data_IF_281551897014
#
_entry.id   IF_281551897014
#
_cell.length_a   1.000
_cell.length_b   1.000
_cell.length_c   1.000
_cell.angle_alpha   90.00
_cell.angle_beta   90.00
_cell.angle_gamma   90.00
#
_symmetry.space_group_name_H-M   'P 1'
#
loop_
_entity.id
_entity.type
_entity.pdbx_description
1 polymer ?
#
# COMPACT_ATOMS: atom_id res chain seq x y z
N UNK A 1 -0.92 3.32 -12.85
CA UNK A 1 -1.59 2.10 -11.57
C UNK A 1 -1.28 3.30 -10.23
N UNK A 2 -2.85 3.63 -9.83
CA UNK A 2 -2.88 3.95 -8.76
C UNK A 2 -3.20 2.88 -7.78
N UNK A 3 -2.13 2.33 -6.34
CA UNK A 3 -2.78 1.15 -5.38
C UNK A 3 -3.50 1.88 -4.20
N UNK A 4 -4.64 1.71 -4.13
CA UNK A 4 -5.38 1.99 -3.34
C UNK A 4 -5.29 0.78 -2.02
N UNK A 5 -4.65 2.03 -0.85
CA UNK A 5 -4.55 1.17 0.28
C UNK A 5 -5.08 1.98 1.17
N UNK A 6 -5.88 0.89 2.29
CA UNK A 6 -6.31 1.74 3.83
C UNK A 6 -5.61 1.93 4.46
N UNK A 7 -5.54 3.13 4.96
CA UNK A 7 -4.47 3.99 5.46
C UNK A 7 -5.16 4.03 7.28
N UNK A 8 -4.89 3.42 8.07
CA UNK A 8 -5.70 3.60 9.59
C UNK A 8 -5.24 4.62 10.17
N UNK A 9 -4.63 5.45 9.71
CA UNK A 9 -4.36 6.83 10.42
C UNK A 9 -5.84 8.00 10.16
N UNK A 10 -6.44 7.60 8.57
CA UNK A 10 -7.63 8.19 8.33
C UNK A 10 -8.51 7.50 7.76
N UNK A 11 -8.78 6.90 8.53
CA UNK A 11 -9.30 5.32 8.47
C UNK A 11 -10.50 5.15 6.87
N UNK A 12 -9.44 5.57 6.19
CA UNK A 12 -10.20 5.63 4.58
C UNK A 12 -9.16 5.43 3.49
N UNK A 13 -9.98 4.27 2.47
CA UNK A 13 -9.19 3.84 1.35
C UNK A 13 -8.10 5.39 0.68
N UNK A 14 -7.07 5.37 0.27
CA UNK A 14 -6.24 6.34 -0.17
C UNK A 14 -5.56 5.76 -1.24
N UNK A 15 -5.25 6.49 -2.29
CA UNK A 15 -3.83 6.12 -3.57
C UNK A 15 -2.33 6.11 -2.34
N UNK A 16 -1.71 4.98 -2.68
CA UNK A 16 -0.19 5.42 -2.46
C UNK A 16 0.04 6.34 -3.39
N UNK A 17 1.12 6.93 -2.46
CA UNK A 17 2.11 7.79 -3.46
C UNK A 17 3.43 6.78 -3.14
N UNK A 18 4.11 6.67 -4.30
CA UNK A 18 5.38 6.10 -4.20
C UNK A 18 5.18 4.26 -4.10
N UNK A 19 4.09 3.42 -4.79
CA UNK A 19 3.99 2.12 -4.68
C UNK A 19 5.24 1.46 -5.27
N UNK A 20 5.63 1.13 -4.33
CA UNK A 20 6.86 -0.07 -4.04
C UNK A 20 6.31 -1.78 -3.82
N UNK A 21 6.30 -2.14 -5.09
CA UNK A 21 6.24 -3.36 -5.42
C UNK A 21 7.03 -4.00 -5.23
N UNK A 22 6.97 -5.05 -3.77
CA UNK A 22 7.93 -6.13 -3.69
C UNK A 22 7.31 -7.71 -3.57
N UNK A 23 8.28 -8.46 -2.96
CA UNK A 23 7.69 -9.73 -2.30
C UNK A 23 7.90 -9.79 -0.74
N UNK A 24 7.14 -10.96 -0.12
CA UNK A 24 6.97 -11.22 0.95
C UNK A 24 7.80 -12.00 0.91
N UNK A 25 8.21 -12.57 2.25
CA UNK A 25 9.47 -13.84 2.45
C UNK A 25 8.29 -15.06 2.56
N UNK A 26 7.34 -14.96 2.61
CA UNK A 26 6.39 -16.20 1.92
C UNK A 26 5.54 -16.72 0.82
N UNK A 27 6.54 -15.62 -0.44
CA UNK A 27 6.28 -15.91 -1.51
C UNK A 27 4.74 -14.24 -1.68
N UNK A 28 4.15 -14.03 -1.34
CA UNK A 28 2.97 -13.38 -1.56
C UNK A 28 3.41 -11.87 -1.85
N UNK A 29 2.86 -11.05 -3.30
CA UNK A 29 3.20 -10.25 -3.48
C UNK A 29 2.32 -8.93 -2.65
N UNK A 30 3.31 -7.61 -2.54
CA UNK A 30 3.25 -6.82 -1.54
C UNK A 30 3.30 -5.48 -2.08
N UNK A 31 2.54 -4.88 -1.89
CA UNK A 31 2.78 -3.17 -2.48
C UNK A 31 2.71 -2.10 -1.44
N UNK A 32 4.17 -1.85 -1.03
CA UNK A 32 4.04 -0.76 0.11
C UNK A 32 3.99 0.75 -0.53
N UNK A 33 3.43 1.67 0.27
CA UNK A 33 3.48 2.72 -0.42
C UNK A 33 3.43 4.10 0.85
N UNK A 34 3.31 5.32 0.47
CA UNK A 34 3.19 6.55 1.57
C UNK A 34 1.98 6.81 1.44
N UNK A 35 0.88 7.43 2.63
CA UNK A 35 -0.12 7.61 2.37
C UNK A 35 0.44 9.59 2.52
N UNK A 36 -0.72 10.15 1.27
CA UNK A 36 -0.27 11.15 1.04
C UNK A 36 -0.67 12.42 1.93
N UNK A 37 -1.88 11.58 2.70
CA UNK A 37 -2.59 12.41 3.76
C UNK A 37 -1.84 12.67 5.01
N UNK A 38 -1.39 11.86 5.70
CA UNK A 38 -0.64 11.44 6.69
C UNK A 38 0.67 11.04 7.02
N UNK A 39 1.32 10.85 5.67
CA UNK A 39 2.78 10.62 5.27
C UNK A 39 3.40 9.23 6.05
N UNK A 40 2.32 7.75 6.45
CA UNK A 40 1.98 6.58 7.20
C UNK A 40 2.51 5.79 5.88
N UNK A 41 3.53 5.22 6.22
CA UNK A 41 4.10 3.90 5.81
C UNK A 41 2.37 2.93 5.30
N UNK A 42 1.60 3.01 3.96
CA UNK A 42 0.44 2.08 3.83
C UNK A 42 1.04 0.89 3.34
N UNK A 43 0.47 -0.55 3.26
CA UNK A 43 0.86 -1.47 2.94
C UNK A 43 -0.01 -2.49 2.33
N UNK A 44 0.01 -2.87 0.89
CA UNK A 44 -1.37 -3.63 0.74
C UNK A 44 -0.37 -5.20 0.18
N UNK A 45 -1.17 -6.23 1.25
CA UNK A 45 -0.64 -7.43 0.90
C UNK A 45 -1.80 -7.91 0.19
N UNK A 46 -1.91 -8.46 -0.69
CA UNK A 46 -2.86 -9.13 -1.52
C UNK A 46 -2.75 -8.93 -3.34
N UNK A 47 -2.69 -9.97 -3.92
CA UNK A 47 -2.56 -10.15 -5.26
C UNK A 47 -3.23 -8.92 -6.27
N UNK A 48 -2.07 -8.15 -6.77
CA UNK A 48 -1.92 -7.95 -8.32
C UNK A 48 -1.90 -8.80 -8.94
N UNK A 49 -3.32 -9.18 -9.36
CA UNK A 49 -3.75 -10.05 -10.84
C UNK A 49 -3.36 -8.88 -12.12
#
# INVERSE_FOLDING_TARGET
MAIEAYCVKCKAKKIMKDPVEGTTKNGKPITKGKCPDCGTTICRIGATK
#
